data_IF_890337741744
#
_entry.id   IF_890337741744
#
_cell.length_a   1.000
_cell.length_b   1.000
_cell.length_c   1.000
_cell.angle_alpha   90.00
_cell.angle_beta   90.00
_cell.angle_gamma   90.00
#
_symmetry.space_group_name_H-M   'P 1'
#
loop_
_entity.id
_entity.type
_entity.pdbx_description
1 polymer ?
#
# COMPACT_ATOMS: atom_id res chain seq x y z
N UNK A 1 11.07 41.24 -2.50
CA UNK A 1 10.54 40.68 -3.19
C UNK A 1 10.10 39.12 -2.74
N UNK A 2 8.90 38.57 -2.80
CA UNK A 2 8.61 37.34 -2.16
C UNK A 2 8.83 36.22 -3.14
N UNK A 3 9.54 35.62 -3.07
CA UNK A 3 10.01 34.44 -3.88
C UNK A 3 8.89 33.40 -3.56
N UNK A 4 7.67 32.88 -4.25
CA UNK A 4 6.32 32.13 -4.07
C UNK A 4 7.36 30.94 -3.55
N UNK A 5 7.34 29.89 -2.53
CA UNK A 5 7.79 28.81 -2.32
C UNK A 5 7.12 27.81 -2.94
N UNK A 6 5.68 27.83 -3.50
CA UNK A 6 4.78 27.13 -3.65
C UNK A 6 5.14 26.55 -5.01
N UNK A 7 6.37 27.29 -5.97
CA UNK A 7 6.57 26.33 -7.27
C UNK A 7 7.60 25.42 -7.53
N UNK A 8 7.88 24.90 -6.02
CA UNK A 8 9.50 24.04 -6.09
C UNK A 8 9.06 22.18 -5.88
N UNK A 9 7.54 22.55 -5.37
CA UNK A 9 7.05 21.10 -5.41
C UNK A 9 6.39 20.62 -6.51
N UNK A 10 5.69 21.38 -7.15
CA UNK A 10 4.84 20.80 -8.65
C UNK A 10 5.73 19.63 -9.58
N UNK A 11 7.15 19.99 -9.66
CA UNK A 11 7.77 18.96 -10.84
C UNK A 11 8.03 17.28 -10.19
N UNK A 12 7.98 16.92 -8.85
CA UNK A 12 8.36 15.79 -8.61
C UNK A 12 7.10 15.10 -8.20
N UNK A 13 5.94 15.54 -7.87
CA UNK A 13 4.84 15.08 -7.57
C UNK A 13 4.33 13.54 -8.29
N UNK A 14 4.43 12.42 -7.32
CA UNK A 14 4.04 11.07 -7.86
C UNK A 14 2.35 11.19 -8.32
N UNK A 15 2.24 10.80 -9.70
CA UNK A 15 0.39 10.36 -9.59
C UNK A 15 0.34 9.44 -10.27
N UNK A 16 1.38 8.35 -10.39
CA UNK A 16 1.46 6.62 -10.39
C UNK A 16 1.23 6.04 -9.21
N UNK A 17 0.33 4.79 -9.08
CA UNK A 17 0.32 4.08 -7.89
C UNK A 17 0.57 2.91 -8.30
N UNK A 18 0.79 1.90 -8.24
CA UNK A 18 0.87 0.54 -8.09
C UNK A 18 0.63 -0.33 -6.93
N UNK A 19 -0.53 -0.95 -7.07
CA UNK A 19 -1.23 -1.70 -6.09
C UNK A 19 -1.11 -3.33 -6.48
N UNK A 20 -0.67 -4.04 -5.41
CA UNK A 20 -0.42 -5.70 -5.34
C UNK A 20 -1.91 -6.48 -4.67
N UNK A 21 -2.19 -7.16 -5.58
CA UNK A 21 -3.75 -7.45 -5.10
C UNK A 21 -3.63 -9.06 -5.75
N UNK A 22 -2.40 -9.54 -5.91
CA UNK A 22 -2.88 -10.76 -6.26
C UNK A 22 -2.60 -12.03 -5.50
N UNK A 23 -2.81 -11.68 -4.22
CA UNK A 23 -3.02 -13.01 -3.10
C UNK A 23 -4.53 -13.21 -2.80
N UNK A 24 -4.49 -14.66 -2.27
CA UNK A 24 -5.59 -15.70 -1.73
C UNK A 24 -6.37 -15.20 -0.54
N UNK A 25 -5.95 -14.28 0.16
CA UNK A 25 -6.40 -13.80 1.77
C UNK A 25 -6.88 -14.96 2.10
N UNK A 26 -6.23 -15.90 2.29
CA UNK A 26 -6.61 -17.25 3.17
C UNK A 26 -7.16 -17.54 4.54
N UNK A 27 -6.35 -15.91 5.36
CA UNK A 27 -7.02 -15.66 6.49
C UNK A 27 -7.92 -15.17 6.93
N UNK A 28 -8.45 -14.26 5.79
CA UNK A 28 -9.88 -13.98 5.78
C UNK A 28 -11.36 -15.10 5.58
N UNK A 29 -10.93 -16.09 5.20
CA UNK A 29 -11.81 -17.28 4.94
C UNK A 29 -12.64 -17.83 6.03
N UNK A 30 -14.08 -17.58 5.65
CA UNK A 30 -14.33 -17.83 4.67
C UNK A 30 -15.08 -16.66 3.44
N UNK A 31 -14.71 -15.78 3.65
CA UNK A 31 -15.33 -13.96 2.86
C UNK A 31 -14.31 -14.26 2.13
N UNK A 32 -12.98 -14.71 1.80
CA UNK A 32 -12.14 -14.63 0.57
C UNK A 32 -12.53 -16.23 -0.25
N UNK A 33 -13.45 -16.83 0.19
CA UNK A 33 -14.12 -17.81 -0.65
C UNK A 33 -14.28 -17.44 -2.75
N UNK A 34 -15.23 -16.96 -2.72
CA UNK A 34 -15.25 -16.39 -3.72
C UNK A 34 -15.29 -14.82 -4.26
N UNK A 35 -14.25 -14.52 -3.51
CA UNK A 35 -14.09 -12.66 -3.79
C UNK A 35 -12.55 -12.69 -3.20
N UNK A 36 -11.49 -11.87 -3.97
CA UNK A 36 -10.65 -11.56 -3.49
C UNK A 36 -10.62 -10.65 -2.16
N UNK A 37 -9.41 -10.19 -1.31
CA UNK A 37 -9.25 -9.95 -0.01
C UNK A 37 -9.47 -8.20 -0.49
N UNK A 38 -8.99 -7.99 -1.32
CA UNK A 38 -9.63 -6.35 -1.34
C UNK A 38 -10.41 -5.48 -2.08
N UNK A 39 -11.93 -6.48 -2.22
CA UNK A 39 -13.18 -6.27 -2.46
C UNK A 39 -13.71 -6.88 -1.11
N UNK A 40 -13.15 -7.25 -0.03
CA UNK A 40 -14.25 -7.21 1.68
C UNK A 40 -14.46 -6.43 2.18
N UNK A 41 -15.93 -5.90 2.50
CA UNK A 41 -16.34 -4.77 2.61
C UNK A 41 -15.53 -4.24 4.04
N UNK A 42 -15.44 -2.81 4.68
CA UNK A 42 -15.30 -2.32 5.87
C UNK A 42 -16.16 -2.03 5.91
N UNK A 43 -17.58 -2.35 6.78
CA UNK A 43 -18.51 -1.55 6.42
C UNK A 43 -19.35 -1.05 5.28
N UNK A 44 -19.78 -0.80 4.40
CA UNK A 44 -20.67 -0.31 3.13
C UNK A 44 -19.73 -0.19 2.08
N UNK A 45 -18.07 -0.12 2.43
CA UNK A 45 -17.33 0.05 1.05
C UNK A 45 -16.43 -0.69 1.30
N UNK A 46 -15.26 -1.29 -0.10
CA UNK A 46 -14.76 -2.27 0.23
C UNK A 46 -13.10 -2.03 0.06
N UNK A 47 -12.19 -2.30 0.82
CA UNK A 47 -11.02 -1.98 0.99
C UNK A 47 -10.82 -1.37 -0.44
N UNK A 48 -10.71 -1.58 -1.38
CA UNK A 48 -10.02 -1.59 -3.08
C UNK A 48 -11.34 -0.14 -3.22
N UNK A 49 -11.81 0.03 -3.18
CA UNK A 49 -12.83 1.31 -3.71
C UNK A 49 -12.70 2.40 -2.30
N UNK A 50 -12.54 1.74 -0.97
CA UNK A 50 -11.75 3.34 0.00
C UNK A 50 -10.50 3.61 -0.88
N UNK A 51 -9.82 2.71 -1.07
CA UNK A 51 -8.83 2.67 -1.87
C UNK A 51 -8.31 3.91 -2.85
N UNK A 52 -9.33 3.50 -3.72
CA UNK A 52 -9.83 4.51 -4.92
C UNK A 52 -9.92 5.51 -5.23
N UNK A 53 -10.63 5.95 -3.73
CA UNK A 53 -11.33 6.84 -3.26
C UNK A 53 -10.08 8.17 -2.94
N UNK A 54 -8.91 7.67 -2.24
CA UNK A 54 -8.02 8.34 -1.67
C UNK A 54 -7.17 8.33 -2.64
N UNK A 55 -7.00 7.56 -3.34
CA UNK A 55 -5.83 8.16 -4.71
C UNK A 55 -6.13 9.06 -5.58
N UNK A 56 -7.75 8.92 -6.10
CA UNK A 56 -8.18 10.14 -6.42
C UNK A 56 -7.89 11.50 -5.89
N UNK A 57 -8.52 11.40 -4.66
CA UNK A 57 -8.64 12.40 -3.41
C UNK A 57 -7.24 13.43 -3.61
N UNK A 58 -6.21 12.41 -3.42
CA UNK A 58 -4.52 12.75 -3.84
C UNK A 58 -3.85 13.28 -4.96
N UNK A 59 -5.53 13.13 -6.16
CA UNK A 59 -4.91 13.46 -7.40
C UNK A 59 -4.20 12.58 -8.60
N UNK A 60 -3.99 11.21 -7.97
CA UNK A 60 -3.23 10.22 -8.98
C UNK A 60 -3.85 10.18 -9.97
N UNK A 61 -3.02 10.17 -11.54
CA UNK A 61 -3.99 10.12 -12.72
C UNK A 61 -3.42 8.23 -13.10
N UNK A 62 -2.87 7.38 -12.54
CA UNK A 62 -2.59 6.15 -13.04
C UNK A 62 -2.73 5.46 -11.77
N UNK A 63 -3.43 4.20 -11.87
CA UNK A 63 -3.02 3.46 -11.15
C UNK A 63 -2.53 1.92 -12.07
N UNK A 64 -1.51 0.95 -11.42
CA UNK A 64 -0.95 -0.44 -12.03
C UNK A 64 -1.51 -1.41 -10.73
N UNK A 65 -2.61 -2.45 -11.36
CA UNK A 65 -2.68 -3.42 -10.51
C UNK A 65 -2.28 -4.32 -10.80
N UNK A 66 -1.44 -5.36 -9.95
CA UNK A 66 -1.05 -6.73 -9.95
C UNK A 66 -2.22 -7.03 -9.73
N UNK A 67 -3.25 -8.65 -10.08
CA UNK A 67 -3.90 -9.07 -10.33
C UNK A 67 -2.96 -10.46 -10.02
N UNK A 68 -4.04 -11.65 -9.26
CA UNK A 68 -4.12 -12.75 -9.46
C UNK A 68 -5.24 -13.75 -9.12
N UNK A 69 -5.56 -13.95 -8.06
CA UNK A 69 -6.89 -15.00 -7.42
C UNK A 69 -7.72 -13.72 -7.49
N UNK A 70 -8.40 -14.49 -8.44
CA UNK A 70 -9.99 -13.89 -8.75
C UNK A 70 -9.85 -12.68 -9.21
N UNK A 71 -8.95 -12.22 -10.41
CA UNK A 71 -8.86 -11.61 -10.70
C UNK A 71 -9.96 -10.97 -12.00
N UNK A 72 -10.68 -11.77 -12.15
CA UNK A 72 -11.97 -11.01 -13.02
C UNK A 72 -12.72 -10.49 -12.17
N UNK A 73 -13.13 -10.59 -11.01
CA UNK A 73 -13.90 -9.82 -9.70
C UNK A 73 -13.30 -8.52 -9.60
N UNK A 74 -11.57 -8.16 -9.73
CA UNK A 74 -11.74 -6.97 -9.56
C UNK A 74 -11.47 -5.84 -10.72
N UNK A 75 -11.97 -6.38 -12.13
CA UNK A 75 -11.70 -5.91 -13.29
C UNK A 75 -13.20 -5.77 -13.32
N UNK A 76 -14.38 -6.27 -13.15
CA UNK A 76 -15.66 -6.29 -12.99
C UNK A 76 -16.13 -5.11 -12.33
N UNK A 77 -15.52 -4.66 -11.18
CA UNK A 77 -15.47 -3.59 -10.12
C UNK A 77 -15.25 -2.41 -10.72
N UNK A 78 -14.00 -2.31 -11.15
CA UNK A 78 -13.30 -1.05 -11.73
C UNK A 78 -13.23 -1.08 -13.27
N UNK A 79 -12.97 -2.01 -14.13
CA UNK A 79 -13.12 -1.45 -15.33
C UNK A 79 -11.57 -1.07 -15.88
N UNK A 80 -11.62 -0.21 -16.78
CA UNK A 80 -10.07 0.41 -17.15
C UNK A 80 -10.11 1.75 -16.39
N UNK A 81 -11.12 2.37 -16.35
CA UNK A 81 -11.01 3.90 -15.82
C UNK A 81 -12.22 4.41 -14.51
N UNK A 82 -11.66 4.88 -13.77
CA UNK A 82 -12.14 5.39 -12.56
C UNK A 82 -12.28 6.69 -12.69
N UNK A 83 -13.38 7.84 -13.37
CA UNK A 83 -13.40 9.22 -13.70
C UNK A 83 -12.00 9.68 -14.23
N UNK A 84 -11.03 10.19 -13.75
CA UNK A 84 -9.81 10.97 -14.33
C UNK A 84 -8.33 9.77 -13.65
N UNK A 85 -9.14 8.59 -13.08
CA UNK A 85 -7.94 7.87 -12.52
C UNK A 85 -7.67 6.65 -13.54
N UNK A 86 -6.62 6.61 -14.48
CA UNK A 86 -6.58 4.96 -15.49
C UNK A 86 -6.25 4.04 -14.86
N UNK A 87 -6.50 2.71 -15.11
CA UNK A 87 -6.58 1.82 -14.41
C UNK A 87 -6.07 0.71 -15.45
N UNK A 88 -4.94 -0.18 -15.08
CA UNK A 88 -3.95 -0.95 -16.09
C UNK A 88 -4.26 -2.06 -14.98
N UNK A 89 -3.50 -3.35 -15.66
CA UNK A 89 -3.99 -4.63 -14.88
C UNK A 89 -2.58 -5.45 -15.64
N UNK A 90 -1.66 -6.21 -14.65
CA UNK A 90 -0.98 -7.39 -14.87
C UNK A 90 -1.34 -8.81 -13.86
N UNK A 91 -1.73 -9.36 -14.65
CA UNK A 91 -1.95 -10.60 -13.84
C UNK A 91 -0.39 -11.45 -13.69
N UNK A 92 -0.29 -11.67 -12.44
CA UNK A 92 0.60 -12.75 -12.07
C UNK A 92 0.31 -14.19 -12.06
N UNK A 93 0.74 -14.96 -12.68
CA UNK A 93 0.57 -16.33 -13.11
C UNK A 93 1.24 -17.21 -12.17
N UNK A 94 1.98 -16.60 -11.70
CA UNK A 94 2.72 -18.04 -10.42
C UNK A 94 2.24 -17.47 -8.92
N UNK A 95 1.15 -16.57 -8.68
CA UNK A 95 0.60 -16.24 -7.36
C UNK A 95 0.24 -17.22 -6.31
N UNK A 96 0.09 -18.08 -6.70
CA UNK A 96 -0.15 -19.60 -5.85
C UNK A 96 0.83 -19.96 -5.47
N UNK A 97 2.31 -19.87 -5.96
CA UNK A 97 3.33 -20.53 -5.45
C UNK A 97 4.77 -19.72 -5.30
N UNK A 98 4.10 -18.28 -5.51
CA UNK A 98 5.67 -16.73 -5.48
C UNK A 98 4.98 -16.18 -4.26
N UNK A 99 5.74 -15.60 -3.75
CA UNK A 99 5.36 -14.02 -2.63
C UNK A 99 5.14 -13.07 -3.36
N UNK A 100 4.97 -11.76 -2.52
CA UNK A 100 4.80 -10.55 -3.36
C UNK A 100 5.73 -10.22 -4.13
N UNK A 101 7.47 -10.36 -3.49
CA UNK A 101 8.00 -10.15 -4.71
C UNK A 101 8.34 -10.28 -5.93
N UNK A 102 7.54 -11.07 -5.99
CA UNK A 102 7.18 -11.52 -7.68
C UNK A 102 6.07 -10.95 -8.37
N UNK A 103 5.40 -10.59 -7.67
CA UNK A 103 4.34 -9.43 -7.81
C UNK A 103 4.57 -8.20 -8.23
N UNK A 104 5.41 -7.97 -7.08
CA UNK A 104 6.48 -6.35 -7.57
C UNK A 104 7.06 -6.82 -8.70
N UNK A 105 7.73 -7.88 -9.02
CA UNK A 105 9.10 -7.96 -10.30
C UNK A 105 8.28 -8.12 -11.40
N UNK A 106 6.83 -8.61 -11.05
CA UNK A 106 6.41 -8.01 -13.02
C UNK A 106 6.10 -6.72 -13.24
N UNK A 107 6.04 -6.10 -12.23
CA UNK A 107 5.09 -5.22 -12.32
C UNK A 107 6.57 -4.12 -13.02
N UNK A 108 7.56 -4.24 -13.52
CA UNK A 108 8.76 -3.35 -14.15
C UNK A 108 8.51 -3.70 -15.30
N UNK A 109 7.64 -4.54 -16.46
CA UNK A 109 6.95 -4.25 -17.44
C UNK A 109 6.17 -3.64 -17.69
N UNK A 110 5.77 -2.53 -17.27
CA UNK A 110 4.65 -1.38 -17.13
C UNK A 110 5.12 -0.22 -16.03
N UNK A 111 5.85 -0.03 -15.20
CA UNK A 111 6.04 1.14 -14.46
C UNK A 111 7.49 1.07 -15.12
N UNK A 112 7.79 2.35 -15.46
CA UNK A 112 9.13 3.16 -15.77
C UNK A 112 8.91 4.56 -15.49
N UNK A 113 8.24 4.85 -14.18
CA UNK A 113 8.14 6.01 -13.77
C UNK A 113 8.22 6.38 -12.14
N UNK A 114 8.32 7.56 -11.52
CA UNK A 114 8.29 7.20 -9.91
C UNK A 114 6.70 6.89 -9.75
N UNK A 115 6.55 5.91 -8.64
CA UNK A 115 5.53 5.52 -7.94
C UNK A 115 5.08 5.44 -6.60
N UNK A 116 4.10 5.32 -6.34
CA UNK A 116 4.00 4.85 -4.43
C UNK A 116 3.31 3.59 -4.83
N UNK A 117 3.82 2.65 -4.36
CA UNK A 117 3.31 1.17 -3.94
C UNK A 117 2.74 1.00 -2.77
N UNK A 118 1.46 0.04 -3.24
CA UNK A 118 0.90 0.06 -1.93
C UNK A 118 -0.11 -1.54 -1.70
N UNK A 119 0.11 -2.01 -0.64
CA UNK A 119 -1.04 -3.52 -0.50
C UNK A 119 -2.48 -3.61 -0.60
N UNK A 120 -2.94 -4.43 -1.15
CA UNK A 120 -4.62 -4.24 -1.40
C UNK A 120 -5.26 -4.74 0.18
N UNK A 121 -4.67 -4.56 1.18
CA UNK A 121 -5.22 -4.55 2.23
C UNK A 121 -5.35 -3.69 3.66
N UNK A 122 -5.19 -2.65 3.19
CA UNK A 122 -5.15 -1.33 3.95
C UNK A 122 -6.09 -0.75 3.99
N UNK A 123 -6.54 -0.06 5.13
CA UNK A 123 -7.57 0.95 4.90
C UNK A 123 -6.83 1.92 5.68
N UNK A 124 -7.09 3.63 5.14
CA UNK A 124 -6.28 4.63 6.29
C UNK A 124 -6.75 5.71 5.41
N UNK A 125 -7.20 7.04 6.21
CA UNK A 125 -7.26 8.21 5.96
C UNK A 125 -6.34 9.13 5.19
N UNK A 126 -7.48 9.46 4.05
CA UNK A 126 -6.71 10.11 2.92
C UNK A 126 -5.77 11.12 3.05
N UNK A 127 -5.46 12.00 4.12
CA UNK A 127 -4.67 12.73 4.61
C UNK A 127 -2.87 12.20 4.78
N UNK A 128 -3.26 10.26 4.93
CA UNK A 128 -1.60 9.92 5.57
C UNK A 128 -0.72 9.60 3.95
N UNK A 129 -1.86 10.14 3.20
CA UNK A 129 -1.08 9.99 1.49
C UNK A 129 0.06 11.04 1.04
N UNK A 130 -0.67 12.32 1.94
CA UNK A 130 0.10 13.49 1.15
C UNK A 130 1.44 13.57 1.36
N UNK A 131 2.12 13.19 2.37
CA UNK A 131 3.81 12.87 2.11
C UNK A 131 4.57 11.64 1.27
N UNK A 132 3.28 10.65 1.01
CA UNK A 132 3.62 9.52 0.87
C UNK A 132 3.69 9.77 -0.97
N UNK A 133 3.16 11.02 -1.51
CA UNK A 133 3.74 11.14 -2.99
C UNK A 133 4.71 11.93 -3.39
N UNK A 134 5.98 11.87 -2.71
CA UNK A 134 7.22 12.29 -2.79
C UNK A 134 8.23 11.43 -3.04
N UNK A 135 9.05 11.14 -3.74
CA UNK A 135 9.70 9.61 -3.83
C UNK A 135 11.20 9.56 -2.58
N UNK A 136 11.08 8.35 -2.72
CA UNK A 136 12.28 7.23 -1.49
C UNK A 136 11.76 7.41 0.00
N UNK A 137 9.98 6.85 0.37
CA UNK A 137 9.73 7.61 1.29
C UNK A 137 8.88 5.85 1.85
N UNK A 138 8.77 6.04 3.04
CA UNK A 138 8.58 4.74 3.67
C UNK A 138 7.57 4.90 4.26
N UNK A 139 6.05 4.43 4.30
CA UNK A 139 4.87 4.74 5.94
C UNK A 139 5.56 3.59 6.62
N UNK A 140 5.45 4.58 8.24
CA UNK A 140 5.96 3.99 9.67
C UNK A 140 4.82 4.26 10.36
N UNK A 141 4.46 3.79 11.81
CA UNK A 141 4.25 3.68 12.48
C UNK A 141 4.57 3.51 14.17
N UNK A 142 4.43 3.60 15.24
CA UNK A 142 5.01 3.06 16.10
C UNK A 142 4.62 1.90 16.59
N UNK A 143 5.52 0.89 16.99
CA UNK A 143 5.18 -0.31 17.26
C UNK A 143 4.30 -0.62 18.78
N UNK A 144 3.06 -1.36 18.32
CA UNK A 144 1.96 -1.25 19.22
C UNK A 144 1.69 -3.11 19.37
N UNK A 145 1.46 -3.88 20.20
CA UNK A 145 1.12 -5.07 21.30
C UNK A 145 0.61 -5.97 19.97
N UNK A 146 -0.51 -5.33 19.65
CA UNK A 146 -0.98 -6.11 18.00
C UNK A 146 -0.96 -6.14 16.94
N UNK A 147 0.37 -5.21 16.93
CA UNK A 147 0.89 -5.01 15.32
C UNK A 147 1.77 -6.18 14.94
N UNK A 148 1.80 -6.76 13.82
CA UNK A 148 3.10 -7.59 13.33
C UNK A 148 3.65 -7.60 12.79
N UNK A 149 4.33 -8.49 11.59
CA UNK A 149 5.18 -8.22 10.19
C UNK A 149 6.78 -7.45 10.37
N UNK A 150 6.86 -7.11 8.90
CA UNK A 150 8.31 -6.31 9.12
C UNK A 150 8.33 -4.92 10.01
N UNK A 151 9.83 -4.68 10.28
CA UNK A 151 9.82 -3.39 11.01
C UNK A 151 11.09 -2.91 10.72
N UNK A 152 11.56 -1.78 11.12
CA UNK A 152 12.53 -0.82 10.78
C UNK A 152 13.03 0.14 11.50
N UNK A 153 14.45 -0.01 12.10
CA UNK A 153 14.31 1.54 12.79
C UNK A 153 15.33 2.66 11.70
N UNK A 154 15.32 3.69 12.76
CA UNK A 154 15.15 4.54 12.12
C UNK A 154 16.69 5.78 12.79
N UNK A 155 17.44 6.19 11.79
CA UNK A 155 18.21 7.58 12.50
C UNK A 155 17.62 8.71 13.04
N UNK A 156 18.24 9.31 13.27
CA UNK A 156 17.91 11.32 13.98
C UNK A 156 17.33 11.64 12.81
N UNK A 157 17.76 11.88 11.62
CA UNK A 157 17.11 12.14 10.37
C UNK A 157 15.67 11.80 9.59
N UNK A 158 15.16 10.41 10.78
CA UNK A 158 14.33 9.90 9.94
C UNK A 158 14.16 9.28 9.16
N UNK A 159 15.47 8.42 8.64
CA UNK A 159 15.70 7.45 7.42
C UNK A 159 15.91 6.10 8.15
N UNK A 160 15.36 5.51 7.37
CA UNK A 160 15.41 4.11 7.78
C UNK A 160 17.07 3.11 7.58
N UNK A 161 17.64 2.77 8.78
CA UNK A 161 18.91 1.89 8.93
C UNK A 161 18.69 0.73 8.68
N UNK A 162 17.80 -0.18 9.02
CA UNK A 162 17.75 -1.38 8.85
C UNK A 162 16.05 -1.51 9.04
N UNK A 163 16.00 -2.76 7.97
CA UNK A 163 14.61 -3.87 8.33
C UNK A 163 15.22 -4.84 9.44
N UNK A 164 14.00 -5.16 9.92
CA UNK A 164 14.02 -6.36 10.99
C UNK A 164 12.73 -7.43 10.62
N UNK A 165 12.69 -8.69 10.45
CA UNK A 165 12.09 -10.09 10.21
C UNK A 165 11.34 -10.39 11.44
N UNK A 166 10.18 -10.67 11.55
CA UNK A 166 9.50 -11.38 12.84
C UNK A 166 9.45 -10.43 13.72
N UNK A 167 8.81 -10.52 15.20
CA UNK A 167 8.63 -10.64 16.25
C UNK A 167 9.92 -11.13 16.91
N UNK A 168 10.89 -10.69 17.96
CA UNK A 168 11.76 -11.04 18.48
C UNK A 168 11.56 -10.67 19.96
N UNK A 169 11.05 -10.77 21.04
CA UNK A 169 10.70 -10.49 22.51
C UNK A 169 11.55 -9.22 22.84
N UNK A 170 12.76 -9.20 22.86
CA UNK A 170 13.68 -8.38 23.50
C UNK A 170 14.17 -7.63 22.47
N UNK A 171 13.47 -6.01 22.53
CA UNK A 171 13.89 -5.36 21.81
C UNK A 171 14.99 -4.24 22.65
N UNK A 172 16.23 -4.30 22.39
CA UNK A 172 16.95 -2.75 22.91
C UNK A 172 16.71 -2.17 22.09
N UNK A 173 16.11 -2.02 20.84
CA UNK A 173 15.85 -0.46 19.86
C UNK A 173 14.69 -0.31 19.40
N UNK A 174 14.27 0.79 19.45
CA UNK A 174 13.11 1.53 19.02
C UNK A 174 12.49 1.05 17.41
N UNK A 175 11.60 0.56 17.24
CA UNK A 175 11.39 -0.27 16.13
C UNK A 175 9.80 0.64 15.99
N UNK A 176 9.88 0.44 14.15
CA UNK A 176 8.42 1.05 13.58
C UNK A 176 8.03 -0.07 12.48
N UNK A 177 7.04 -0.34 13.03
CA UNK A 177 6.25 -0.77 11.79
C UNK A 177 6.12 -0.42 10.76
N UNK A 178 6.23 -1.21 9.61
CA UNK A 178 6.16 -0.87 8.09
C UNK A 178 4.93 -0.95 7.96
N UNK A 179 3.99 -0.26 6.97
CA UNK A 179 2.15 0.36 7.20
C UNK A 179 2.35 -0.51 5.49
N UNK A 180 3.67 -1.31 4.79
CA UNK A 180 3.35 -1.66 3.56
C UNK A 180 2.85 -0.82 2.42
N UNK A 181 3.61 0.99 2.80
CA UNK A 181 3.15 1.80 1.39
C UNK A 181 4.72 2.56 1.13
N UNK A 182 5.24 2.23 0.63
CA UNK A 182 6.42 2.86 -0.02
C UNK A 182 6.46 4.09 -1.56
N UNK A 183 7.14 4.85 -1.53
CA UNK A 183 7.31 5.67 -2.79
C UNK A 183 8.48 5.53 -3.58
N UNK A 184 8.65 5.51 -4.39
CA UNK A 184 9.95 5.18 -5.19
C UNK A 184 10.62 6.17 -6.14
N UNK A 185 11.47 7.12 -6.54
CA UNK A 185 12.07 7.33 -7.91
C UNK A 185 12.49 6.48 -9.01
N UNK A 186 12.35 7.44 -9.79
CA UNK A 186 12.38 6.30 -11.13
C UNK A 186 14.33 5.32 -10.53
N UNK A 187 15.15 6.27 -10.53
CA UNK A 187 16.25 5.75 -10.23
C UNK A 187 16.52 4.53 -8.84
N UNK A 188 15.62 4.37 -7.89
CA UNK A 188 15.69 3.66 -7.21
C UNK A 188 14.90 2.64 -7.78
N UNK A 189 13.39 2.89 -8.34
CA UNK A 189 12.77 1.32 -8.93
C UNK A 189 14.03 0.53 -9.70
N UNK A 190 14.74 1.54 -10.69
CA UNK A 190 15.65 0.78 -11.51
C UNK A 190 16.95 -0.09 -11.31
N UNK A 191 17.37 0.36 -9.38
CA UNK A 191 18.03 -0.65 -8.89
C UNK A 191 17.31 -1.40 -8.03
N UNK A 192 16.07 -1.14 -7.68
CA UNK A 192 15.68 -2.50 -7.12
C UNK A 192 15.26 -3.45 -8.14
N UNK A 193 14.33 -3.14 -9.64
CA UNK A 193 14.33 -4.08 -10.61
C UNK A 193 15.64 -4.88 -11.25
N UNK A 194 16.68 -4.13 -10.61
CA UNK A 194 18.18 -5.21 -10.62
C UNK A 194 18.30 -6.41 -9.66
N UNK A 195 17.72 -5.88 -8.16
CA UNK A 195 17.80 -6.38 -7.60
C UNK A 195 16.88 -7.96 -7.80
N UNK A 196 16.03 -7.57 -8.00
CA UNK A 196 14.51 -8.04 -7.69
C UNK A 196 15.29 -9.31 -9.09
N UNK A 197 15.68 -9.09 -10.13
CA UNK A 197 16.02 -9.94 -11.21
C UNK A 197 17.00 -10.58 -10.85
N UNK A 198 18.18 -10.22 -10.07
CA UNK A 198 19.30 -11.24 -9.45
C UNK A 198 18.27 -12.41 -8.69
N UNK A 199 17.46 -12.32 -7.43
CA UNK A 199 16.50 -12.86 -6.92
C UNK A 199 15.37 -13.96 -7.55
N UNK A 200 14.84 -13.42 -8.47
CA UNK A 200 14.10 -14.54 -9.62
C UNK A 200 15.11 -15.05 -10.18
N UNK A 201 15.96 -14.93 -11.19
CA UNK A 201 17.04 -15.61 -11.47
C UNK A 201 17.43 -16.68 -10.63
N UNK A 202 17.62 -16.30 -9.53
CA UNK A 202 17.68 -17.34 -8.68
C UNK A 202 16.98 -18.69 -8.06
N UNK A 203 15.70 -18.32 -8.72
CA UNK A 203 14.46 -19.29 -8.16
C UNK A 203 14.11 -19.03 -7.17
N UNK A 204 14.90 -17.71 -6.42
CA UNK A 204 14.25 -17.06 -4.97
C UNK A 204 13.12 -16.31 -4.80
N UNK A 205 11.72 -17.02 -4.98
CA UNK A 205 10.36 -16.55 -5.03
C UNK A 205 9.13 -16.45 -4.42
N UNK A 206 9.83 -16.99 -3.32
CA UNK A 206 9.21 -17.51 -2.12
C UNK A 206 9.35 -16.38 -0.61
N UNK A 207 9.64 -15.28 -0.94
CA UNK A 207 9.99 -14.36 -0.18
C UNK A 207 9.29 -13.38 -0.12
N UNK A 208 9.43 -12.26 0.75
CA UNK A 208 8.46 -11.04 0.87
C UNK A 208 10.05 -9.80 0.13
N UNK A 209 8.98 -9.24 -0.82
CA UNK A 209 9.96 -7.54 -1.31
C UNK A 209 10.58 -6.98 -0.20
N UNK A 210 10.44 -6.77 0.45
CA UNK A 210 11.14 -6.32 1.80
C UNK A 210 12.29 -6.87 2.36
N UNK A 211 12.67 -8.27 2.00
CA UNK A 211 13.95 -8.84 1.85
C UNK A 211 14.59 -8.42 1.11
N UNK A 212 14.31 -8.03 -0.26
CA UNK A 212 15.11 -6.72 -1.63
C UNK A 212 15.64 -5.64 -0.63
N UNK A 213 14.62 -4.95 -0.35
CA UNK A 213 14.75 -3.60 0.06
C UNK A 213 15.47 -3.80 1.80
N UNK A 214 15.58 -4.61 2.50
CA UNK A 214 16.34 -5.23 3.71
C UNK A 214 18.12 -5.01 3.48
N UNK A 215 18.76 -5.60 2.40
CA UNK A 215 19.74 -5.66 1.92
C UNK A 215 19.89 -4.52 1.12
N UNK A 216 19.35 -3.77 -0.04
CA UNK A 216 19.97 -2.65 -0.44
C UNK A 216 19.81 -1.61 0.88
N UNK A 217 19.36 -1.06 1.61
CA UNK A 217 19.25 -0.31 2.90
C UNK A 217 20.35 -1.06 3.11
N UNK A 218 20.94 -2.28 3.73
CA UNK A 218 22.10 -2.62 4.18
C UNK A 218 23.01 -2.78 3.68
N UNK A 219 23.36 -2.31 2.27
CA UNK A 219 24.31 -1.97 1.24
C UNK A 219 24.48 -0.38 0.79
N UNK A 220 23.48 0.20 1.45
CA UNK A 220 23.27 1.32 1.16
C UNK A 220 23.05 1.75 -0.26
N UNK A 221 22.68 1.02 -1.02
CA UNK A 221 21.95 1.16 -2.82
C UNK A 221 20.61 1.71 -2.75
N UNK A 222 19.98 1.77 -1.67
CA UNK A 222 18.88 2.23 -1.45
C UNK A 222 18.27 2.57 -0.09
N UNK A 223 17.46 4.10 0.15
CA UNK A 223 17.89 4.96 0.97
C UNK A 223 15.74 5.53 1.47
N UNK A 224 15.34 5.34 2.52
CA UNK A 224 14.13 5.70 2.45
C UNK A 224 13.74 6.88 3.68
N UNK A 225 13.16 8.07 3.27
CA UNK A 225 12.78 9.03 4.41
C UNK A 225 11.57 8.34 4.90
N UNK A 226 11.32 8.13 6.69
CA UNK A 226 10.12 7.80 6.81
C UNK A 226 8.93 8.90 7.10
N UNK A 227 7.96 8.51 6.64
CA UNK A 227 6.72 9.27 7.63
C UNK A 227 6.10 8.77 8.05
N UNK A 228 5.40 9.17 9.29
CA UNK A 228 4.67 9.07 10.20
C UNK A 228 3.60 8.77 10.05
N UNK A 229 2.56 7.41 10.56
CA UNK A 229 1.38 7.32 9.92
C UNK A 229 0.45 7.48 11.54
N UNK A 230 1.16 7.59 12.66
CA UNK A 230 0.71 7.54 14.02
C UNK A 230 -0.85 8.62 14.21
N UNK A 231 -0.65 9.97 13.50
CA UNK A 231 -1.64 10.96 13.58
C UNK A 231 -2.96 10.66 13.16
N UNK A 232 -3.20 9.94 12.10
CA UNK A 232 -4.09 9.37 11.39
C UNK A 232 -4.65 7.84 11.30
N UNK A 233 -5.88 7.81 11.37
CA UNK A 233 -6.39 5.76 10.93
C UNK A 233 -5.86 5.30 10.14
N UNK A 234 -5.35 4.16 10.63
CA UNK A 234 -4.84 3.49 9.03
C UNK A 234 -5.19 1.71 9.80
N UNK A 235 -5.33 0.54 9.13
CA UNK A 235 -5.22 -0.42 9.78
C UNK A 235 -5.37 -1.31 8.00
N UNK A 236 -4.46 -2.54 8.78
CA UNK A 236 -4.01 -4.01 8.25
C UNK A 236 -4.64 -4.74 8.04
N UNK A 237 -5.90 -4.97 7.19
CA UNK A 237 -6.72 -6.26 7.36
C UNK A 237 -6.29 -7.57 6.84
N UNK A 238 -5.93 -8.73 7.65
CA UNK A 238 -5.48 -9.58 7.41
C UNK A 238 -6.31 -10.93 7.74
N UNK A 239 -7.34 -10.77 9.07
CA UNK A 239 -8.46 -11.50 9.79
C UNK A 239 -9.53 -11.26 9.92
N UNK A 240 -10.50 -11.84 10.36
CA UNK A 240 -11.80 -11.36 10.72
C UNK A 240 -11.56 -10.56 11.85
N UNK A 241 -10.76 -10.80 12.60
CA UNK A 241 -10.89 -9.67 13.74
C UNK A 241 -10.29 -8.18 13.58
N UNK A 242 -8.74 -8.52 12.56
CA UNK A 242 -8.38 -7.16 11.90
C UNK A 242 -9.67 -6.37 11.06
N UNK A 243 -10.81 -6.91 10.39
CA UNK A 243 -11.74 -6.84 9.99
C UNK A 243 -12.55 -5.81 10.72
N UNK A 244 -13.32 -6.70 11.87
CA UNK A 244 -13.76 -5.88 12.81
C UNK A 244 -13.56 -4.60 13.78
N UNK A 245 -11.92 -4.75 14.05
CA UNK A 245 -11.20 -3.50 14.07
C UNK A 245 -11.37 -2.67 13.30
N UNK A 246 -10.82 -2.51 12.39
CA UNK A 246 -10.92 -1.80 10.65
C UNK A 246 -12.37 -1.20 10.93
N UNK A 247 -13.62 -1.93 11.05
CA UNK A 247 -14.99 -1.49 11.38
C UNK A 247 -14.88 -0.31 12.17
N UNK A 248 -14.48 -0.47 13.54
CA UNK A 248 -14.28 0.88 14.39
C UNK A 248 -13.87 1.87 14.22
N UNK A 249 -12.85 1.75 13.39
CA UNK A 249 -11.56 2.95 12.61
C UNK A 249 -12.27 3.72 11.71
N UNK A 250 -13.25 2.97 10.99
CA UNK A 250 -13.48 3.52 9.81
C UNK A 250 -15.18 3.40 9.65
N UNK A 251 -15.82 3.74 10.34
CA UNK A 251 -17.24 3.59 10.97
C UNK A 251 -18.58 4.51 9.26
N UNK A 252 -19.40 3.46 9.39
CA UNK A 252 -20.39 3.87 8.24
C UNK A 252 -20.76 5.08 8.20
N UNK A 253 -20.83 5.88 7.11
CA UNK A 253 -21.61 7.57 7.29
C UNK A 253 -23.19 7.53 7.78
N UNK A 254 -23.39 7.52 8.95
CA UNK A 254 -24.87 8.31 9.29
C UNK A 254 -25.57 8.73 8.25
N UNK A 255 -26.26 7.83 7.76
CA UNK A 255 -27.90 8.44 6.53
C UNK A 255 -28.46 9.66 7.34
N UNK A 256 -27.66 10.94 7.07
CA UNK A 256 -28.76 11.88 7.58
C UNK A 256 -30.64 11.54 7.23
N UNK A 257 -31.30 10.98 8.20
CA UNK A 257 -32.48 11.05 8.08
C UNK A 257 -33.22 12.45 7.38
N UNK A 258 -33.52 12.63 6.18
CA UNK A 258 -34.50 13.90 5.54
C UNK A 258 -35.37 14.09 6.44
N UNK A 259 -35.75 14.69 7.65
CA UNK A 259 -37.21 14.80 8.02
C UNK A 259 -37.54 15.11 6.96
N UNK A 260 -38.91 14.14 6.36
CA UNK A 260 -40.08 14.81 5.26
C UNK A 260 -41.23 15.46 6.75
N UNK A 261 -40.89 16.86 7.26
CA UNK A 261 -41.99 17.62 7.21
C UNK A 261 -43.08 16.91 6.30
N UNK A 262 -43.95 16.62 6.97
CA UNK A 262 -45.35 16.14 5.89
C UNK A 262 -46.32 18.14 6.59
N UNK A 263 -46.30 18.45 5.81
CA UNK A 263 -47.16 19.83 5.70
C UNK A 263 -48.66 19.13 5.31
N UNK A 264 -49.22 19.08 6.93
CA UNK A 264 -50.68 19.22 6.20
C UNK A 264 -51.31 20.48 5.67
N UNK A 265 -52.02 20.56 5.12
CA UNK A 265 -53.12 21.36 4.76
C UNK A 265 -54.40 21.11 4.44
#
# INVERSE_FOLDING_TARGET
MNINSDNYYGDNRISTALLLAAGTGSRLFPLTKSSPKCLTLVNEKSILERLINNLKKQGFKRLVIVTGYKNECIMDVLGSNSEDLSIEYIHSPLYRTTNNIYSLWIARNIINEPFVLLESDLVLNTSLLDEMVFPDRIAVAKMQPWLNGTTVSLNKKNQVTKFHKGTTDTYTDVRYKTVNIYSFSLSSWRAIVKKLNQYISAGIVNCYYETVFAEMVADKSLSFESVSFDHKPWYEIDTINDLAEAEKLFPAKLKTQVKIEKTYV
#
